data_IF_345786653337
#
_entry.id   IF_345786653337
#
_cell.length_a   1.000
_cell.length_b   1.000
_cell.length_c   1.000
_cell.angle_alpha   90.00
_cell.angle_beta   90.00
_cell.angle_gamma   90.00
#
_symmetry.space_group_name_H-M   'P 1'
#
loop_
_entity.id
_entity.type
_entity.pdbx_description
1 polymer ?
#
# COMPACT_ATOMS: atom_id res chain seq x y z
N UNK A 1 -12.81 13.55 4.86
CA UNK A 1 -12.19 15.23 4.78
C UNK A 1 -10.96 14.10 3.96
N UNK A 2 -10.09 13.55 4.82
CA UNK A 2 -9.07 12.60 3.67
C UNK A 2 -9.46 11.92 2.42
N UNK A 3 -10.47 11.46 2.41
CA UNK A 3 -10.99 10.73 1.31
C UNK A 3 -11.40 12.18 0.39
N UNK A 4 -10.62 13.25 0.03
CA UNK A 4 -11.17 14.21 -1.56
C UNK A 4 -9.54 14.52 -1.43
N UNK A 5 -8.17 14.24 -0.42
CA UNK A 5 -6.95 14.27 -0.88
C UNK A 5 -6.61 13.20 -1.42
N UNK A 6 -6.55 11.83 -0.45
CA UNK A 6 -6.45 10.91 -1.44
C UNK A 6 -5.92 10.85 -2.71
N UNK A 7 -6.33 10.70 -3.75
CA UNK A 7 -6.92 10.91 -5.44
C UNK A 7 -5.06 11.82 -5.99
N UNK A 8 -5.01 12.66 -5.40
CA UNK A 8 -3.99 13.56 -5.27
C UNK A 8 -2.33 13.46 -4.68
N UNK A 9 -2.75 12.55 -3.64
CA UNK A 9 -1.52 11.97 -2.88
C UNK A 9 -1.00 10.67 -3.17
N UNK A 10 -1.49 9.71 -4.11
CA UNK A 10 -1.51 8.40 -5.35
C UNK A 10 -0.68 9.10 -5.85
N UNK A 11 -1.70 10.14 -6.69
CA UNK A 11 -1.34 10.81 -8.08
C UNK A 11 0.86 11.15 -7.55
N UNK A 12 0.90 11.78 -6.40
CA UNK A 12 1.73 12.60 -6.47
C UNK A 12 3.00 11.55 -5.53
N UNK A 13 2.55 10.25 -4.82
CA UNK A 13 3.39 9.30 -4.59
C UNK A 13 4.31 8.66 -5.53
N UNK A 14 2.79 7.91 -6.86
CA UNK A 14 3.78 7.77 -7.74
C UNK A 14 4.28 8.69 -8.90
N UNK A 15 4.31 10.29 -8.91
CA UNK A 15 5.01 10.99 -10.05
C UNK A 15 6.87 11.15 -9.13
N UNK A 16 6.61 11.17 -7.71
CA UNK A 16 7.90 11.86 -7.11
C UNK A 16 8.71 10.32 -6.63
N UNK A 17 7.94 9.13 -6.70
CA UNK A 17 8.51 7.96 -7.22
C UNK A 17 8.87 7.67 -8.31
N UNK A 18 8.94 7.69 -9.57
CA UNK A 18 9.08 7.28 -10.58
C UNK A 18 8.28 5.86 -10.78
N UNK A 19 7.23 5.80 -9.92
CA UNK A 19 6.34 4.41 -10.15
C UNK A 19 6.77 3.27 -9.27
N UNK A 20 7.88 3.75 -8.50
CA UNK A 20 8.78 2.80 -7.39
C UNK A 20 7.85 1.97 -5.89
N UNK A 21 6.44 2.99 -5.96
CA UNK A 21 6.07 2.95 -4.86
C UNK A 21 5.21 1.57 -4.41
N UNK A 22 4.77 0.90 -5.83
CA UNK A 22 4.45 0.01 -5.93
C UNK A 22 5.45 -1.66 -6.24
N UNK A 23 6.64 -1.19 -6.31
CA UNK A 23 7.51 -1.80 -5.84
C UNK A 23 7.73 -2.33 -4.65
N UNK A 24 7.84 -0.90 -3.25
CA UNK A 24 8.20 -0.70 -2.59
C UNK A 24 7.07 -2.05 -1.68
N UNK A 25 5.54 -1.18 -1.96
CA UNK A 25 4.26 -1.90 -1.32
C UNK A 25 5.23 -3.79 -1.70
N UNK A 26 5.51 -4.37 -2.47
CA UNK A 26 5.34 -5.37 -3.13
C UNK A 26 6.86 -6.14 -2.18
N UNK A 27 7.93 -5.17 -2.02
CA UNK A 27 8.79 -5.64 -1.07
C UNK A 27 8.52 -5.66 0.31
N UNK A 28 7.55 -4.68 0.76
CA UNK A 28 6.95 -4.40 2.21
C UNK A 28 6.11 -6.02 2.95
N UNK A 29 5.54 -6.69 1.95
CA UNK A 29 4.75 -7.88 1.71
C UNK A 29 5.35 -8.69 1.83
N UNK A 30 6.39 -9.30 0.73
CA UNK A 30 7.81 -10.14 0.98
C UNK A 30 8.13 -10.38 2.00
N UNK A 31 8.99 -8.99 2.56
CA UNK A 31 9.74 -9.47 3.92
C UNK A 31 8.62 -9.63 5.14
N UNK A 32 7.50 -9.06 5.12
CA UNK A 32 6.80 -9.42 6.35
C UNK A 32 6.57 -10.86 6.35
N UNK A 33 6.32 -11.70 5.35
CA UNK A 33 6.61 -13.10 4.88
C UNK A 33 5.20 -13.36 5.64
N UNK A 34 3.51 -13.26 5.19
CA UNK A 34 2.92 -13.44 5.97
C UNK A 34 2.67 -15.11 6.20
N UNK A 35 2.21 -16.49 7.01
CA UNK A 35 1.81 -17.22 7.62
C UNK A 35 0.41 -17.30 6.99
N UNK A 36 0.03 -18.77 6.32
CA UNK A 36 -1.05 -19.30 6.19
C UNK A 36 -2.14 -19.06 7.56
N UNK A 37 -3.05 -18.29 7.51
CA UNK A 37 -4.00 -18.34 8.69
C UNK A 37 -3.48 -16.67 9.77
N UNK A 38 -2.43 -16.31 8.97
CA UNK A 38 -2.19 -14.98 9.77
C UNK A 38 -3.26 -14.03 10.00
N UNK A 39 -3.23 -13.45 10.82
CA UNK A 39 -4.18 -12.44 10.49
C UNK A 39 -3.22 -10.73 10.59
N UNK A 40 -3.46 -9.80 9.09
CA UNK A 40 -2.88 -8.64 9.11
C UNK A 40 -3.57 -7.88 9.09
N UNK A 41 -3.72 -6.33 9.43
CA UNK A 41 -3.86 -5.32 9.97
C UNK A 41 -2.98 -3.99 9.31
N UNK A 42 -3.60 -3.44 7.90
CA UNK A 42 -3.53 -2.55 7.52
C UNK A 42 -3.95 -1.48 8.07
N UNK A 43 -2.75 -0.20 9.07
CA UNK A 43 -3.44 1.20 9.33
C UNK A 43 -3.28 1.85 8.60
N UNK A 44 -4.15 3.09 8.45
CA UNK A 44 -4.55 4.15 7.30
C UNK A 44 -4.24 4.05 6.43
N UNK A 45 -4.92 2.55 5.83
CA UNK A 45 -4.82 1.86 4.95
C UNK A 45 -5.54 2.41 3.45
N UNK A 46 -6.38 3.44 3.73
CA UNK A 46 -6.57 4.62 2.38
C UNK A 46 -7.18 4.10 1.59
N UNK A 47 -6.68 4.10 0.28
CA UNK A 47 -7.47 2.93 -1.15
C UNK A 47 -7.05 1.40 -1.12
N UNK A 48 -6.86 0.84 0.09
CA UNK A 48 -6.45 -0.60 0.19
C UNK A 48 -5.57 -1.40 -0.45
N UNK A 49 -4.60 -0.34 -1.09
CA UNK A 49 -3.52 -0.73 -1.93
C UNK A 49 -2.22 -2.57 -1.61
N UNK A 50 -2.24 -1.68 -0.53
CA UNK A 50 -1.33 -2.59 0.39
C UNK A 50 -1.88 -4.06 0.69
N UNK A 51 -3.36 -3.69 1.37
CA UNK A 51 -4.45 -4.95 1.47
C UNK A 51 -4.19 -6.24 0.68
N UNK A 52 -4.63 -5.05 -0.71
CA UNK A 52 -4.99 -6.16 -1.75
C UNK A 52 -3.34 -6.64 -2.42
N UNK A 53 -2.56 -6.45 -2.04
CA UNK A 53 -1.11 -7.23 -2.50
C UNK A 53 -0.78 -8.61 -1.60
N UNK A 54 -1.46 -8.34 -0.20
CA UNK A 54 -1.17 -9.35 0.56
C UNK A 54 -2.36 -10.44 0.67
N UNK A 55 -3.16 -10.28 -0.27
CA UNK A 55 -4.04 -11.47 -0.58
C UNK A 55 -3.81 -12.50 -1.48
#
# INVERSE_FOLDING_TARGET
MFSRIAPRYDLLNTLLSWGRDEYWRQRAIDELSPAPGEVLVDLCCGTAEMSLKAV
#
